data_IF_173260192946
#
_entry.id   IF_173260192946
#
_cell.length_a   1.000
_cell.length_b   1.000
_cell.length_c   1.000
_cell.angle_alpha   90.00
_cell.angle_beta   90.00
_cell.angle_gamma   90.00
#
_symmetry.space_group_name_H-M   'P 1'
#
loop_
_entity.id
_entity.type
_entity.pdbx_description
1 polymer ?
#
# COMPACT_ATOMS: atom_id res chain seq x y z
N UNK A 1 19.72 6.09 -18.62
CA UNK A 1 18.16 5.92 -18.37
C UNK A 1 17.28 6.48 -17.46
N UNK A 2 16.57 6.78 -16.91
CA UNK A 2 15.88 7.65 -15.85
C UNK A 2 16.37 7.72 -14.59
N UNK A 3 16.98 6.71 -14.09
CA UNK A 3 17.76 6.79 -12.99
C UNK A 3 18.95 6.95 -12.85
N UNK A 4 19.53 7.08 -14.04
CA UNK A 4 20.70 7.90 -14.04
C UNK A 4 20.87 9.01 -14.25
N UNK A 5 20.10 10.14 -14.71
CA UNK A 5 19.97 11.50 -14.20
C UNK A 5 19.51 12.03 -13.17
N UNK A 6 18.80 11.23 -11.92
CA UNK A 6 18.42 12.00 -10.92
C UNK A 6 19.22 11.85 -9.50
N UNK A 7 18.99 13.75 -9.12
CA UNK A 7 19.64 13.79 -7.81
C UNK A 7 20.03 12.45 -7.04
N UNK A 8 20.66 12.09 -6.11
CA UNK A 8 20.52 11.30 -5.06
C UNK A 8 20.08 11.76 -3.84
N UNK A 9 19.66 13.00 -3.78
CA UNK A 9 18.36 13.66 -2.72
C UNK A 9 17.13 13.37 -3.88
N UNK A 10 16.72 13.40 -4.50
CA UNK A 10 15.62 12.34 -5.20
C UNK A 10 15.33 11.09 -5.45
N UNK A 11 16.04 10.16 -4.57
CA UNK A 11 15.94 8.98 -4.86
C UNK A 11 15.04 8.48 -4.19
N UNK A 12 13.95 8.71 -2.87
CA UNK A 12 13.40 8.14 -2.52
C UNK A 12 12.01 8.20 -3.31
N UNK A 13 11.60 9.72 -3.80
CA UNK A 13 10.31 9.88 -4.93
C UNK A 13 10.63 9.17 -6.14
N UNK A 14 11.82 8.89 -6.73
CA UNK A 14 12.34 7.94 -7.69
C UNK A 14 11.50 6.38 -7.26
N UNK A 15 12.05 6.40 -6.47
CA UNK A 15 11.88 4.85 -5.70
C UNK A 15 10.06 4.44 -5.25
N UNK A 16 9.57 5.67 -4.72
CA UNK A 16 8.01 5.62 -4.39
C UNK A 16 7.49 5.68 -5.81
N UNK A 17 7.61 6.14 -7.34
CA UNK A 17 7.07 6.01 -8.33
C UNK A 17 7.45 4.85 -8.77
N UNK A 18 8.81 4.17 -8.63
CA UNK A 18 8.68 2.97 -9.54
C UNK A 18 7.93 1.47 -8.49
N UNK A 19 7.59 1.54 -7.54
CA UNK A 19 6.28 0.75 -6.95
C UNK A 19 5.19 1.10 -7.32
N UNK A 20 4.82 1.96 -7.88
CA UNK A 20 3.35 2.69 -8.26
C UNK A 20 3.37 1.88 -9.60
N UNK A 21 4.27 1.30 -9.73
CA UNK A 21 4.10 0.81 -11.97
C UNK A 21 4.34 -1.15 -10.89
N UNK A 22 4.33 -1.34 -10.10
CA UNK A 22 4.10 -2.74 -9.45
C UNK A 22 3.01 -3.03 -9.18
N UNK A 23 2.27 -1.91 -8.18
CA UNK A 23 1.10 -2.14 -8.22
C UNK A 23 0.31 -1.99 -9.49
N UNK A 24 0.34 -0.92 -10.06
CA UNK A 24 -0.61 -0.86 -11.31
C UNK A 24 -0.45 -2.72 -12.08
N UNK A 25 0.55 -2.89 -12.56
CA UNK A 25 0.81 -4.12 -13.02
C UNK A 25 0.29 -5.20 -12.24
N UNK A 26 0.45 -5.31 -11.15
CA UNK A 26 -0.61 -6.42 -10.50
C UNK A 26 -2.07 -6.42 -10.46
N UNK A 27 -2.45 -4.87 -10.61
CA UNK A 27 -3.84 -4.75 -10.77
C UNK A 27 -4.01 -5.40 -12.34
N UNK A 28 -3.80 -4.38 -13.38
CA UNK A 28 -3.89 -5.43 -14.57
C UNK A 28 -3.55 -6.89 -14.80
N UNK A 29 -2.73 -7.45 -14.44
CA UNK A 29 -2.58 -8.90 -14.49
C UNK A 29 -3.68 -9.45 -13.49
N UNK A 30 -4.35 -9.22 -12.18
CA UNK A 30 -5.29 -8.96 -11.89
C UNK A 30 -6.69 -9.01 -12.78
N UNK A 31 -6.90 -8.57 -13.20
CA UNK A 31 -8.00 -8.11 -14.23
C UNK A 31 -8.20 -8.84 -15.39
N UNK A 32 -6.56 -9.50 -16.17
CA UNK A 32 -6.08 -9.89 -17.17
C UNK A 32 -6.53 -10.93 -17.19
N UNK A 33 -6.13 -12.19 -15.70
CA UNK A 33 -6.07 -13.45 -15.20
C UNK A 33 -7.92 -13.88 -15.17
N UNK A 34 -8.73 -12.71 -14.52
CA UNK A 34 -10.21 -12.71 -14.14
C UNK A 34 -10.77 -13.13 -15.50
N UNK A 35 -10.64 -11.86 -16.39
CA UNK A 35 -11.39 -12.00 -17.56
C UNK A 35 -10.74 -13.08 -18.75
N UNK A 36 -10.24 -13.64 -18.74
CA UNK A 36 -9.13 -14.66 -19.39
C UNK A 36 -10.32 -15.73 -19.62
N UNK A 37 -10.87 -15.68 -20.58
CA UNK A 37 -11.37 -17.20 -20.74
C UNK A 37 -11.25 -18.41 -21.23
N UNK A 38 -9.62 -18.75 -21.28
CA UNK A 38 -9.15 -19.60 -21.68
C UNK A 38 -8.84 -20.56 -19.80
N UNK A 39 -9.10 -19.60 -19.06
CA UNK A 39 -9.12 -20.18 -17.35
C UNK A 39 -9.97 -20.17 -16.99
N UNK A 40 -10.12 -21.54 -17.22
CA UNK A 40 -11.63 -22.50 -16.53
C UNK A 40 -11.19 -23.39 -14.98
N UNK A 41 -11.90 -22.89 -13.84
CA UNK A 41 -11.61 -23.45 -12.87
C UNK A 41 -12.95 -23.92 -12.12
N UNK A 42 -13.25 -24.86 -11.51
CA UNK A 42 -14.05 -25.75 -11.05
C UNK A 42 -14.34 -25.55 -9.62
N UNK A 43 -14.83 -25.78 -8.83
CA UNK A 43 -15.10 -26.13 -7.82
C UNK A 43 -14.18 -24.97 -6.57
N UNK A 44 -13.31 -26.12 -6.06
CA UNK A 44 -12.34 -25.57 -4.82
C UNK A 44 -11.02 -24.27 -5.84
N UNK A 45 -10.63 -24.71 -6.51
CA UNK A 45 -10.13 -24.38 -7.50
C UNK A 45 -10.61 -22.51 -7.89
N UNK A 46 -11.75 -22.53 -8.31
CA UNK A 46 -12.44 -21.35 -8.36
C UNK A 46 -12.08 -20.28 -7.49
N UNK A 47 -12.91 -20.43 -6.17
CA UNK A 47 -12.82 -19.77 -4.93
C UNK A 47 -11.40 -19.34 -4.67
N UNK A 48 -10.06 -20.23 -5.02
CA UNK A 48 -8.73 -19.82 -4.59
C UNK A 48 -8.12 -18.72 -5.12
N UNK A 49 -8.16 -19.07 -6.65
CA UNK A 49 -8.21 -18.32 -8.06
C UNK A 49 -8.84 -16.94 -7.79
N UNK A 50 -9.97 -16.86 -7.46
CA UNK A 50 -10.92 -15.63 -7.24
C UNK A 50 -10.13 -14.84 -5.96
N UNK A 51 -9.83 -15.72 -4.92
CA UNK A 51 -9.55 -15.15 -3.15
C UNK A 51 -8.46 -14.26 -3.90
N UNK A 52 -7.12 -15.01 -5.07
CA UNK A 52 -6.24 -14.69 -5.64
C UNK A 52 -6.04 -13.34 -6.06
N UNK A 53 -7.01 -13.27 -7.32
CA UNK A 53 -7.43 -12.18 -8.03
C UNK A 53 -7.90 -11.28 -6.85
N UNK A 54 -8.23 -10.83 -6.04
CA UNK A 54 -9.37 -9.94 -4.92
C UNK A 54 -8.07 -9.52 -4.34
N UNK A 55 -7.13 -10.17 -3.62
CA UNK A 55 -5.93 -10.08 -2.93
C UNK A 55 -5.16 -9.28 -3.85
N UNK A 56 -4.85 -9.64 -4.82
CA UNK A 56 -3.61 -9.30 -5.70
C UNK A 56 -4.01 -7.66 -6.16
N UNK A 57 -5.44 -7.64 -6.64
CA UNK A 57 -6.10 -6.66 -6.99
C UNK A 57 -6.25 -5.27 -6.04
N UNK A 58 -6.65 -5.80 -5.28
CA UNK A 58 -6.68 -4.93 -3.54
C UNK A 58 -5.49 -4.40 -3.11
N UNK A 59 -4.27 -5.36 -2.92
CA UNK A 59 -2.70 -4.62 -2.13
C UNK A 59 -2.68 -3.83 -3.21
N UNK A 60 -2.29 -4.34 -4.55
CA UNK A 60 -2.21 -3.39 -6.41
C UNK A 60 -2.66 -2.11 -6.29
N UNK A 61 -3.42 -2.03 -6.31
CA UNK A 61 -4.39 -0.65 -6.11
C UNK A 61 -4.42 0.31 -4.95
N UNK A 62 -3.88 -0.26 -3.74
CA UNK A 62 -3.89 0.62 -2.66
C UNK A 62 -2.14 0.69 -2.40
N UNK A 63 -1.16 0.02 -3.14
CA UNK A 63 0.36 0.46 -3.16
C UNK A 63 0.31 1.54 -4.52
N UNK A 64 -0.51 1.05 -6.08
CA UNK A 64 -0.16 2.26 -6.80
C UNK A 64 -0.76 3.34 -6.58
N UNK A 65 -2.08 3.94 -5.28
CA UNK A 65 -2.30 5.35 -5.07
C UNK A 65 -1.47 5.17 -3.67
N UNK A 66 -1.17 4.74 -2.67
CA UNK A 66 -0.32 5.20 -2.44
C UNK A 66 1.32 5.60 -2.27
N UNK A 67 1.72 4.94 -3.33
CA UNK A 67 3.13 5.22 -4.03
C UNK A 67 2.94 6.89 -5.09
N UNK A 68 2.12 6.84 -5.71
CA UNK A 68 1.95 8.36 -6.31
C UNK A 68 1.40 9.18 -5.06
N UNK A 69 0.61 9.62 -4.54
CA UNK A 69 0.67 10.10 -3.26
C UNK A 69 1.85 10.79 -2.45
N UNK A 70 2.61 9.57 -1.96
CA UNK A 70 4.00 9.42 -1.56
C UNK A 70 5.13 10.51 -2.58
N UNK A 71 5.29 9.83 -3.83
CA UNK A 71 5.74 10.66 -4.69
C UNK A 71 5.37 12.34 -4.84
N UNK A 72 4.25 12.70 -4.96
CA UNK A 72 3.66 13.76 -4.51
C UNK A 72 3.99 14.58 -3.72
N UNK A 73 3.93 14.46 -2.27
CA UNK A 73 4.01 14.85 -1.19
C UNK A 73 6.22 15.25 -1.17
N UNK A 74 6.68 13.94 -1.95
CA UNK A 74 8.05 14.38 -1.70
C UNK A 74 8.66 15.26 -2.51
N UNK A 75 8.28 15.32 -3.77
CA UNK A 75 7.96 16.29 -5.07
C UNK A 75 7.53 17.53 -4.94
N UNK A 76 7.16 17.93 -4.13
CA UNK A 76 6.31 18.98 -3.55
C UNK A 76 5.09 19.18 -4.11
N UNK A 77 4.51 18.62 -4.99
CA UNK A 77 3.51 18.69 -5.61
C UNK A 77 2.25 18.93 -4.70
N UNK A 78 2.27 17.96 -3.84
CA UNK A 78 1.33 17.94 -2.64
C UNK A 78 1.89 18.62 -1.12
N UNK A 79 1.37 18.81 -0.22
CA UNK A 79 1.49 19.48 0.77
C UNK A 79 2.14 18.28 1.36
N UNK A 80 3.63 18.29 2.15
CA UNK A 80 3.83 17.40 3.44
C UNK A 80 3.39 17.58 4.61
N UNK A 81 2.58 18.18 5.03
CA UNK A 81 1.10 18.15 6.14
C UNK A 81 0.50 17.42 6.08
N UNK A 82 0.46 16.30 7.25
CA UNK A 82 -1.01 15.78 7.41
C UNK A 82 -2.40 16.48 7.10
N UNK A 83 -2.98 15.48 6.40
CA UNK A 83 -4.43 15.65 5.67
C UNK A 83 -5.45 15.48 7.13
N UNK A 84 -5.90 15.68 8.19
CA UNK A 84 -6.42 15.48 8.80
C UNK A 84 -8.15 15.55 8.51
N UNK A 85 -8.83 14.56 8.00
CA UNK A 85 -9.82 14.83 8.30
C UNK A 85 -10.77 14.08 9.46
N UNK A 86 -11.72 14.55 9.61
CA UNK A 86 -12.61 14.47 10.48
C UNK A 86 -13.20 12.95 10.58
N UNK A 87 -12.99 11.97 11.24
CA UNK A 87 -13.23 10.43 11.49
C UNK A 87 -12.34 9.41 10.55
N UNK A 88 -11.22 10.16 10.12
CA UNK A 88 -10.05 9.46 9.74
C UNK A 88 -10.45 7.89 9.82
N UNK A 89 -10.29 7.12 10.91
CA UNK A 89 -10.11 5.84 11.24
C UNK A 89 -11.60 4.88 11.14
N UNK A 90 -12.51 5.83 11.38
CA UNK A 90 -14.30 5.62 11.18
C UNK A 90 -13.99 4.85 9.30
N UNK A 91 -13.61 6.25 8.54
CA UNK A 91 -13.70 5.67 7.13
C UNK A 91 -12.73 4.87 7.07
N UNK A 92 -11.35 4.81 7.35
CA UNK A 92 -10.46 3.55 6.84
C UNK A 92 -11.03 2.05 7.14
N UNK A 93 -11.59 2.35 8.70
CA UNK A 93 -12.16 0.97 9.08
C UNK A 93 -13.32 0.65 8.06
N UNK A 94 -14.18 1.45 7.79
CA UNK A 94 -15.52 1.36 6.79
C UNK A 94 -15.04 0.79 5.37
N UNK A 95 -14.00 1.23 4.86
CA UNK A 95 -13.67 1.05 3.63
C UNK A 95 -13.27 -0.40 3.52
N UNK A 96 -12.15 -0.62 4.66
CA UNK A 96 -11.66 -2.01 5.21
C UNK A 96 -12.95 -2.89 4.80
N UNK A 97 -13.62 -2.67 5.88
CA UNK A 97 -14.90 -3.84 5.78
C UNK A 97 -15.74 -3.76 5.21
N UNK A 98 -16.08 -2.41 3.81
CA UNK A 98 -16.37 -2.71 2.41
C UNK A 98 -15.80 -3.73 1.89
N UNK A 99 -14.41 -3.46 1.64
CA UNK A 99 -13.59 -4.53 0.60
C UNK A 99 -13.69 -6.04 1.32
N UNK A 100 -14.03 -6.04 2.44
CA UNK A 100 -14.03 -7.26 2.99
C UNK A 100 -15.56 -7.74 2.35
N UNK A 101 -16.73 -7.23 2.81
CA UNK A 101 -17.63 -7.53 2.25
C UNK A 101 -17.60 -7.61 0.65
N UNK A 102 -17.14 -6.81 -0.33
CA UNK A 102 -17.12 -6.85 -1.59
C UNK A 102 -16.25 -8.49 -2.24
N UNK A 103 -15.35 -8.64 -1.40
CA UNK A 103 -14.80 -10.28 -1.48
C UNK A 103 -15.51 -11.33 -1.47
N UNK A 104 -16.50 -11.00 -0.33
CA UNK A 104 -17.57 -12.27 0.10
C UNK A 104 -18.45 -11.91 -1.28
N UNK A 105 -19.03 -11.04 -1.75
CA UNK A 105 -19.85 -11.18 -3.38
C UNK A 105 -19.32 -11.46 -4.28
N UNK A 106 -17.97 -11.66 -4.01
CA UNK A 106 -16.82 -11.50 -5.26
C UNK A 106 -17.09 -13.55 -5.71
N UNK A 107 -16.72 -13.74 -4.35
CA UNK A 107 -16.58 -14.88 -4.51
C UNK A 107 -17.44 -15.86 -4.88
N UNK A 108 -18.88 -15.43 -3.74
CA UNK A 108 -19.82 -16.07 -3.74
C UNK A 108 -20.97 -15.55 -4.91
N UNK A 109 -20.10 -14.97 -6.12
CA UNK A 109 -21.46 -14.79 -7.03
C UNK A 109 -21.30 -15.96 -8.37
N UNK A 110 -22.43 -16.19 -8.59
CA UNK A 110 -22.43 -17.43 -9.61
C UNK A 110 -22.50 -17.02 -11.00
N UNK A 111 -22.63 -15.80 -11.58
CA UNK A 111 -22.31 -15.35 -12.57
C UNK A 111 -21.06 -14.46 -12.75
N UNK A 112 -19.70 -14.64 -13.66
CA UNK A 112 -18.93 -13.51 -14.31
C UNK A 112 -19.01 -12.15 -14.57
N UNK A 113 -20.45 -12.35 -14.61
CA UNK A 113 -20.83 -10.48 -14.90
C UNK A 113 -21.13 -10.11 -13.70
N UNK A 114 -21.52 -10.40 -12.77
CA UNK A 114 -22.01 -10.38 -11.22
C UNK A 114 -20.59 -10.33 -10.47
N UNK A 115 -19.75 -10.86 -10.94
CA UNK A 115 -18.19 -10.95 -9.91
C UNK A 115 -17.68 -9.88 -10.02
N UNK A 116 -17.75 -9.13 -11.66
CA UNK A 116 -17.15 -8.36 -12.38
C UNK A 116 -17.60 -6.98 -11.32
N UNK A 117 -18.55 -6.63 -10.86
CA UNK A 117 -18.83 -5.12 -9.95
C UNK A 117 -18.28 -5.19 -9.12
N UNK A 118 -18.21 -6.51 -7.63
CA UNK A 118 -17.56 -5.87 -6.94
C UNK A 118 -15.87 -5.56 -7.03
N UNK A 119 -15.36 -6.40 -8.06
CA UNK A 119 -13.90 -6.59 -7.96
C UNK A 119 -13.51 -5.19 -8.30
N UNK A 120 -14.60 -4.05 -9.36
CA UNK A 120 -14.35 -2.78 -10.02
C UNK A 120 -14.90 -1.84 -9.22
N UNK A 121 -16.04 -1.71 -8.37
CA UNK A 121 -16.09 -1.36 -7.28
C UNK A 121 -15.15 -1.34 -5.77
N UNK A 122 -14.29 -2.72 -5.63
CA UNK A 122 -13.60 -2.78 -4.78
C UNK A 122 -11.96 -1.67 -5.04
N UNK A 123 -11.98 -1.71 -6.27
CA UNK A 123 -10.47 -1.39 -6.72
C UNK A 123 -11.28 -0.25 -7.08
N UNK A 124 -11.84 0.49 -7.47
CA UNK A 124 -12.15 1.85 -7.09
C UNK A 124 -12.48 2.36 -5.54
N UNK A 125 -12.68 1.66 -4.69
CA UNK A 125 -12.09 2.21 -2.96
C UNK A 125 -10.94 1.99 -2.55
N UNK A 126 -9.98 0.83 -3.40
CA UNK A 126 -8.88 0.68 -2.69
C UNK A 126 -7.73 1.21 -3.23
N UNK A 127 -8.20 2.05 -4.44
CA UNK A 127 -7.22 3.77 -4.68
C UNK A 127 -7.80 4.70 -3.74
N UNK A 128 -8.82 4.67 -3.83
CA UNK A 128 -9.12 6.44 -2.63
C UNK A 128 -8.54 5.61 -0.97
N UNK A 129 -8.57 4.51 -1.02
CA UNK A 129 -8.06 3.80 0.49
C UNK A 129 -6.69 4.25 0.45
N UNK A 130 -5.66 4.03 -0.79
CA UNK A 130 -4.40 3.97 -0.50
C UNK A 130 -4.24 5.55 -0.77
N UNK A 131 -4.52 6.25 -1.28
CA UNK A 131 -4.78 7.59 -1.46
C UNK A 131 -4.52 8.30 -0.25
N UNK A 132 -6.34 8.36 0.11
CA UNK A 132 -6.28 8.59 1.79
C UNK A 132 -5.36 8.43 3.05
N UNK A 133 -5.14 7.10 2.88
CA UNK A 133 -3.91 6.11 3.97
C UNK A 133 -2.51 7.00 3.89
N UNK A 134 -1.91 7.65 2.87
CA UNK A 134 -0.90 8.14 2.81
C UNK A 134 -1.15 9.63 2.89
N UNK A 135 -2.52 9.90 2.19
CA UNK A 135 -2.33 11.64 2.67
C UNK A 135 -2.52 11.66 4.07
N UNK A 136 -2.59 11.01 4.78
CA UNK A 136 -2.93 11.39 6.72
C UNK A 136 -1.79 11.02 7.25
N UNK A 137 -0.84 11.16 6.31
CA UNK A 137 0.95 10.66 6.85
C UNK A 137 1.47 12.33 6.61
N UNK A 138 2.21 12.85 8.02
CA UNK A 138 3.44 13.57 7.72
C UNK A 138 4.18 13.19 6.99
N UNK A 139 5.08 14.24 6.10
CA UNK A 139 6.29 14.14 5.11
C UNK A 139 7.70 13.95 5.93
N UNK A 140 8.16 14.17 7.11
CA UNK A 140 8.75 13.72 8.13
C UNK A 140 8.57 11.86 8.25
N UNK A 141 7.29 11.35 7.90
CA UNK A 141 7.11 9.78 7.95
C UNK A 141 7.67 9.05 6.86
N UNK A 142 7.53 9.66 5.70
CA UNK A 142 7.63 9.28 4.63
C UNK A 142 8.58 8.41 3.79
N UNK A 143 9.80 8.17 4.86
CA UNK A 143 10.74 7.35 4.58
C UNK A 143 9.87 5.69 4.68
N UNK A 144 9.56 6.20 6.14
CA UNK A 144 8.92 4.52 6.73
C UNK A 144 7.53 3.94 5.55
N UNK A 145 6.88 5.29 5.01
CA UNK A 145 5.55 4.99 3.96
C UNK A 145 6.42 4.25 2.73
N UNK A 146 7.56 4.84 2.28
CA UNK A 146 8.09 4.17 1.12
C UNK A 146 8.42 2.82 1.19
N UNK A 147 8.90 2.49 1.92
CA UNK A 147 9.97 1.65 2.72
C UNK A 147 8.53 0.18 3.10
N UNK A 148 7.00 0.64 2.99
CA UNK A 148 6.06 -0.19 3.47
C UNK A 148 4.89 -0.73 1.98
N UNK A 149 5.11 0.44 1.12
CA UNK A 149 4.98 0.21 0.28
C UNK A 149 6.07 -0.34 -0.99
N UNK A 150 6.94 -0.11 -0.70
CA UNK A 150 7.90 -1.44 -1.23
C UNK A 150 7.52 -3.03 -0.53
N UNK A 151 7.01 -3.42 0.73
CA UNK A 151 6.81 -4.73 1.00
C UNK A 151 4.96 -4.93 0.17
N UNK A 152 4.03 -3.88 0.45
CA UNK A 152 2.80 -4.43 -0.44
C UNK A 152 3.58 -4.50 -1.76
N UNK A 153 4.31 -3.89 -2.31
CA UNK A 153 4.16 -4.40 -3.96
C UNK A 153 5.60 -6.11 -3.78
N UNK A 154 6.08 -5.99 -2.96
CA UNK A 154 6.77 -7.55 -3.01
C UNK A 154 5.21 -8.65 -2.83
N UNK A 155 4.43 -8.34 -1.63
CA UNK A 155 3.26 -9.22 -1.55
C UNK A 155 2.41 -8.96 -3.08
N UNK A 156 1.75 -8.44 -3.80
CA UNK A 156 1.11 -7.96 -4.70
C UNK A 156 1.95 -8.87 -5.72
N UNK A 157 3.15 -8.55 -5.88
CA UNK A 157 3.65 -9.89 -6.76
C UNK A 157 3.67 -11.33 -6.50
N UNK A 158 3.87 -11.69 -5.40
CA UNK A 158 3.31 -12.62 -4.67
C UNK A 158 2.25 -13.55 -5.24
N UNK A 159 1.22 -12.53 -4.91
CA UNK A 159 0.06 -12.82 -5.15
C UNK A 159 -0.17 -12.83 -6.64
N UNK A 160 0.22 -12.02 -7.62
CA UNK A 160 0.42 -12.26 -8.77
C UNK A 160 1.28 -13.69 -9.02
N UNK A 161 1.86 -13.77 -8.53
CA UNK A 161 2.55 -15.34 -9.15
C UNK A 161 1.91 -16.70 -8.91
N UNK A 162 1.41 -16.26 -7.54
CA UNK A 162 0.04 -17.78 -7.42
C UNK A 162 -1.13 -17.40 -8.52
N UNK A 163 -1.43 -16.67 -8.85
CA UNK A 163 -2.29 -16.46 -10.10
C UNK A 163 -1.81 -16.70 -11.42
N UNK A 164 -0.90 -16.63 -11.26
CA UNK A 164 -0.10 -17.02 -13.19
C UNK A 164 0.58 -18.33 -12.43
N UNK A 165 0.87 -18.90 -11.66
CA UNK A 165 0.81 -20.67 -10.86
C UNK A 165 2.92 -20.32 -11.34
N UNK A 166 3.21 -18.65 -10.99
CA UNK A 166 4.87 -19.20 -11.12
C UNK A 166 5.61 -19.09 -10.24
N UNK A 167 6.10 -19.71 -10.09
CA UNK A 167 6.88 -20.17 -8.19
C UNK A 167 8.04 -19.10 -8.48
N UNK A 168 8.67 -18.19 -9.35
CA UNK A 168 9.54 -17.29 -9.26
C UNK A 168 9.47 -16.21 -8.70
N UNK A 169 7.53 -15.84 -9.10
CA UNK A 169 7.32 -14.20 -8.68
C UNK A 169 6.88 -14.61 -7.48
N UNK A 170 6.20 -15.88 -7.06
CA UNK A 170 5.93 -16.43 -5.46
C UNK A 170 7.19 -15.59 -4.70
N UNK A 171 8.27 -16.85 -4.86
CA UNK A 171 10.12 -16.29 -4.16
C UNK A 171 10.32 -15.05 -3.86
N UNK A 172 10.02 -14.31 -5.36
CA UNK A 172 10.76 -13.35 -5.52
C UNK A 172 9.71 -12.30 -4.81
N UNK A 173 8.18 -12.08 -4.66
CA UNK A 173 7.52 -11.35 -4.38
C UNK A 173 7.77 -11.29 -2.66
N UNK A 174 7.96 -12.70 -2.30
CA UNK A 174 7.49 -12.72 -0.36
C UNK A 174 8.93 -12.35 -0.14
N UNK A 175 10.40 -12.80 -0.79
CA UNK A 175 11.49 -12.38 -0.51
C UNK A 175 11.22 -10.41 0.05
N UNK A 176 10.97 -9.93 -1.39
CA UNK A 176 10.87 -8.62 -1.16
C UNK A 176 9.50 -8.07 0.10
N UNK A 177 8.64 -8.37 -0.18
CA UNK A 177 7.67 -8.14 0.91
C UNK A 177 8.07 -8.44 2.24
N UNK A 178 8.82 -9.46 2.79
CA UNK A 178 9.26 -10.11 4.13
C UNK A 178 10.23 -9.15 4.51
N UNK A 179 11.08 -8.44 3.40
CA UNK A 179 12.39 -7.74 3.48
C UNK A 179 11.79 -5.93 3.75
N UNK A 180 11.08 -5.26 2.71
CA UNK A 180 10.35 -4.66 3.05
C UNK A 180 10.18 -4.07 4.44
N UNK A 181 9.10 -5.10 5.50
CA UNK A 181 8.55 -5.24 6.82
C UNK A 181 9.27 -4.95 6.97
N UNK A 182 10.77 -5.79 7.28
CA UNK A 182 12.14 -5.64 8.52
C UNK A 182 12.46 -4.63 8.61
N UNK A 183 12.69 -4.06 7.20
CA UNK A 183 13.65 -2.29 6.56
C UNK A 183 12.40 -1.60 7.70
N UNK A 184 10.98 -1.72 6.95
CA UNK A 184 10.16 -0.35 7.85
C UNK A 184 9.96 -0.65 9.48
N UNK A 185 9.97 -1.81 10.00
CA UNK A 185 10.26 -1.99 11.06
C UNK A 185 11.28 -1.22 12.14
N UNK A 186 13.01 -1.54 11.64
CA UNK A 186 13.70 -1.32 11.87
C UNK A 186 14.16 0.31 11.76
N UNK A 187 13.16 0.69 10.67
CA UNK A 187 13.53 2.15 10.42
C UNK A 187 12.68 3.12 11.12
N UNK A 188 11.38 2.50 11.69
CA UNK A 188 10.29 3.17 13.14
C UNK A 188 11.24 3.22 14.27
N UNK A 189 11.75 1.93 14.45
CA UNK A 189 12.73 2.01 15.81
C UNK A 189 13.82 2.92 15.62
N UNK A 190 14.98 2.73 14.75
CA UNK A 190 15.35 4.20 14.45
C UNK A 190 15.15 5.57 14.73
N UNK A 191 14.15 5.90 14.40
CA UNK A 191 13.02 7.19 14.77
C UNK A 191 12.59 7.45 15.82
N UNK A 192 12.52 6.49 16.63
CA UNK A 192 12.17 6.36 17.76
C UNK A 192 10.63 6.17 17.96
N UNK A 193 10.22 6.06 16.93
CA UNK A 193 8.37 6.13 16.41
C UNK A 193 7.98 4.76 16.32
N UNK A 194 6.79 4.40 17.24
CA UNK A 194 6.04 2.82 17.03
C UNK A 194 5.59 2.86 15.77
N UNK A 195 5.59 1.88 14.74
CA UNK A 195 4.99 1.14 13.75
C UNK A 195 3.68 2.25 13.53
N UNK A 196 2.68 1.42 14.40
CA UNK A 196 1.38 1.52 14.32
C UNK A 196 1.09 3.42 14.28
N UNK A 197 2.01 4.03 14.97
CA UNK A 197 1.48 5.31 15.62
C UNK A 197 1.86 6.19 13.98
N UNK A 198 3.32 5.73 13.25
CA UNK A 198 3.33 6.29 11.89
C UNK A 198 2.17 5.72 10.93
N UNK A 199 1.25 4.50 11.11
CA UNK A 199 0.41 3.62 9.79
C UNK A 199 -0.39 4.98 9.81
N UNK A 200 -0.76 5.40 11.52
CA UNK A 200 -2.45 5.58 12.05
C UNK A 200 -2.28 6.79 11.66
N UNK A 201 -1.35 7.76 11.33
CA UNK A 201 -1.13 9.08 10.85
C UNK A 201 -0.87 9.68 12.61
N UNK A 202 -0.43 10.03 13.24
CA UNK A 202 -0.69 10.15 14.81
C UNK A 202 -1.30 9.85 15.30
N UNK A 203 -0.55 8.58 16.23
CA UNK A 203 -0.88 8.50 17.89
C UNK A 203 -0.01 8.83 18.85
N UNK A 204 0.61 9.76 18.95
CA UNK A 204 2.05 10.25 19.33
C UNK A 204 2.55 11.57 20.26
N UNK A 205 1.28 12.38 20.24
CA UNK A 205 1.53 13.50 20.59
C UNK A 205 1.01 12.29 22.26
N UNK A 206 1.88 11.59 22.81
CA UNK A 206 1.89 11.50 24.52
C UNK A 206 2.17 13.61 24.68
N UNK A 207 1.51 13.56 26.05
CA UNK A 207 0.98 14.76 26.59
C UNK A 207 2.34 15.43 27.14
N UNK A 208 3.67 15.81 26.45
CA UNK A 208 4.28 16.19 27.15
C UNK A 208 3.60 17.87 27.61
N UNK A 209 3.27 17.90 28.72
CA UNK A 209 2.65 19.21 29.30
C UNK A 209 3.51 19.27 29.70
N UNK A 210 3.75 21.00 29.30
CA UNK A 210 4.64 21.70 29.87
C UNK A 210 5.29 21.87 31.08
N UNK A 211 6.74 21.76 30.90
CA UNK A 211 7.85 21.98 32.40
C UNK A 211 8.93 22.63 31.48
N UNK A 212 8.60 23.81 31.81
CA UNK A 212 10.56 24.73 31.36
C UNK A 212 11.54 24.34 32.06
N UNK A 213 12.35 24.00 30.97
CA UNK A 213 13.77 23.97 31.73
C UNK A 213 14.62 25.13 31.08
N UNK A 214 14.92 26.05 30.69
CA UNK A 214 16.24 26.83 29.96
C UNK A 214 17.61 25.83 30.66
N UNK A 215 18.21 25.41 29.60
CA UNK A 215 20.06 25.16 30.00
C UNK A 215 20.65 25.91 28.92
N UNK A 216 21.18 27.16 28.85
CA UNK A 216 22.33 27.94 29.17
C UNK A 216 23.45 26.96 28.58
N UNK A 217 23.93 27.87 27.08
CA UNK A 217 24.76 27.26 26.71
C UNK A 217 26.36 26.80 27.45
N UNK A 218 27.36 25.93 27.02
CA UNK A 218 28.76 26.61 27.12
C UNK A 218 29.14 25.85 25.66
N UNK A 219 30.01 26.50 24.88
CA UNK A 219 30.72 25.98 24.25
C UNK A 219 31.99 25.57 24.31
N UNK A 220 33.00 24.47 24.41
CA UNK A 220 34.10 24.10 24.85
C UNK A 220 34.36 23.07 23.55
#
# INVERSE_FOLDING_TARGET
TLAARVEMTAMPQLVAILHSFVGLAAVLVGFGSFLDPATKFEGAEKVVHDVEVFLGVLIGAVTFTGSVAAFGKLQGILNSRPLMLPGRHLINLAIGLACIWLGVLFVGADSPVSSLWPLLIMTGLAFVFGLHMVLAIGGADMPVVISMLNSYSGWAAAATGFMLANDLLIVTGALVGSSGAILSYIMCRAMNRRFLSVILGGFGGETSTSGGASIEGEAV
#
